data_IF_885205936419
#
_entry.id   IF_885205936419
#
_cell.length_a   1.000
_cell.length_b   1.000
_cell.length_c   1.000
_cell.angle_alpha   90.00
_cell.angle_beta   90.00
_cell.angle_gamma   90.00
#
_symmetry.space_group_name_H-M   'P 1'
#
loop_
_entity.id
_entity.type
_entity.pdbx_description
1 polymer ?
#
# COMPACT_ATOMS: atom_id res chain seq x y z
N UNK A 1 -38.18 -46.24 -17.65
CA UNK A 1 -38.99 -45.69 -17.03
C UNK A 1 -37.60 -45.09 -15.73
N UNK A 2 -37.05 -43.89 -15.83
CA UNK A 2 -36.32 -43.34 -15.04
C UNK A 2 -34.97 -44.20 -14.02
N UNK A 3 -33.85 -43.68 -14.44
CA UNK A 3 -33.14 -43.75 -13.40
C UNK A 3 -32.18 -42.37 -14.08
N UNK A 4 -31.69 -41.01 -13.29
CA UNK A 4 -31.17 -40.45 -14.11
C UNK A 4 -30.02 -40.43 -12.90
N UNK A 5 -28.57 -40.31 -13.17
CA UNK A 5 -27.52 -39.77 -12.16
C UNK A 5 -26.76 -38.34 -12.79
N UNK A 6 -27.50 -37.36 -12.57
CA UNK A 6 -26.57 -36.19 -12.28
C UNK A 6 -25.68 -36.05 -12.03
N UNK A 7 -24.23 -36.38 -12.97
CA UNK A 7 -23.17 -35.94 -12.25
C UNK A 7 -22.97 -34.46 -12.28
N UNK A 8 -22.69 -33.91 -11.05
CA UNK A 8 -22.79 -32.34 -11.03
C UNK A 8 -21.19 -32.58 -11.03
N UNK A 9 -20.49 -31.48 -11.31
CA UNK A 9 -19.46 -31.08 -11.38
C UNK A 9 -18.96 -30.98 -10.27
N UNK A 10 -17.75 -31.30 -9.71
CA UNK A 10 -17.24 -31.12 -8.50
C UNK A 10 -16.18 -29.74 -9.11
N UNK A 11 -16.36 -28.86 -8.92
CA UNK A 11 -16.11 -27.38 -9.00
C UNK A 11 -15.07 -27.72 -6.68
N UNK A 12 -13.91 -28.24 -7.69
CA UNK A 12 -13.17 -27.99 -6.13
C UNK A 12 -12.54 -26.84 -6.20
N UNK A 13 -13.03 -25.61 -5.82
CA UNK A 13 -12.81 -24.31 -5.78
C UNK A 13 -11.43 -24.28 -4.87
N UNK A 14 -10.12 -24.42 -4.89
CA UNK A 14 -9.20 -24.26 -4.24
C UNK A 14 -9.25 -23.28 -3.28
N UNK A 15 -9.87 -23.33 -2.09
CA UNK A 15 -9.33 -22.03 -1.28
C UNK A 15 -8.03 -21.50 -1.22
N UNK A 16 -7.88 -20.64 -2.17
CA UNK A 16 -6.47 -19.61 -2.21
C UNK A 16 -6.62 -19.02 -0.81
N UNK A 17 -5.81 -19.14 -0.11
CA UNK A 17 -5.09 -18.52 0.98
C UNK A 17 -5.09 -17.08 0.85
N UNK A 18 -6.30 -16.23 1.95
CA UNK A 18 -6.97 -15.09 1.39
C UNK A 18 -5.87 -13.77 2.12
N UNK A 19 -5.26 -14.51 2.51
CA UNK A 19 -3.77 -13.68 2.99
C UNK A 19 -2.89 -13.28 2.17
N UNK A 20 -2.88 -13.43 1.30
CA UNK A 20 -1.79 -12.78 0.22
C UNK A 20 -2.22 -11.87 -0.73
N UNK A 21 -2.17 -10.74 -1.10
CA UNK A 21 -2.87 -9.53 -1.59
C UNK A 21 -1.39 -8.87 -2.24
N UNK A 22 -1.44 -9.56 -4.30
CA UNK A 22 -0.58 -9.10 -5.30
C UNK A 22 -0.85 -7.37 -5.33
N UNK A 23 0.51 -7.34 -5.61
CA UNK A 23 0.40 -6.06 -6.02
C UNK A 23 -0.19 -5.73 -7.01
N UNK A 24 -1.43 -4.00 -6.89
CA UNK A 24 -1.72 -3.72 -8.09
C UNK A 24 -1.41 -2.56 -9.09
N UNK A 25 -0.06 -2.93 -9.08
CA UNK A 25 0.76 -2.49 -10.38
C UNK A 25 2.61 -2.59 -10.33
N UNK A 26 2.94 -3.34 -11.00
CA UNK A 26 4.04 -3.86 -11.38
C UNK A 26 5.25 -2.79 -11.78
N UNK A 27 6.51 -3.08 -11.29
CA UNK A 27 7.39 -2.30 -12.17
C UNK A 27 8.37 -2.72 -12.90
N UNK A 28 8.00 -3.37 -14.06
CA UNK A 28 8.58 -4.00 -14.82
C UNK A 28 10.22 -3.26 -15.81
N UNK A 29 9.99 -2.03 -15.55
CA UNK A 29 11.56 -0.92 -15.93
C UNK A 29 12.53 -0.95 -15.30
N UNK A 30 12.49 -1.99 -14.75
CA UNK A 30 13.84 -1.92 -13.42
C UNK A 30 13.45 -3.41 -13.75
N UNK A 31 14.73 -3.61 -13.88
CA UNK A 31 16.19 -5.14 -13.82
C UNK A 31 16.19 -5.75 -12.72
N UNK A 32 14.91 -5.45 -11.91
CA UNK A 32 15.28 -5.55 -10.19
C UNK A 32 14.85 -7.46 -10.62
N UNK A 33 15.44 -8.59 -9.79
CA UNK A 33 14.64 -9.82 -9.64
C UNK A 33 13.21 -10.07 -9.34
N UNK A 34 12.71 -8.85 -8.52
CA UNK A 34 11.55 -8.79 -8.42
C UNK A 34 10.93 -7.75 -9.11
N UNK A 35 9.49 -7.37 -9.48
CA UNK A 35 8.51 -6.45 -9.86
C UNK A 35 8.08 -5.75 -9.05
N UNK A 36 7.88 -6.13 -7.73
CA UNK A 36 7.18 -5.18 -6.69
C UNK A 36 7.68 -5.91 -5.10
N UNK A 37 7.31 -5.20 -4.13
CA UNK A 37 8.01 -5.19 -2.88
C UNK A 37 6.59 -6.18 -1.87
N UNK A 38 7.31 -6.67 -1.14
CA UNK A 38 6.25 -7.05 -0.03
C UNK A 38 6.01 -6.54 1.16
N UNK A 39 4.96 -6.11 1.81
CA UNK A 39 4.63 -6.03 2.88
C UNK A 39 4.45 -7.57 3.62
N UNK A 40 5.22 -8.11 4.49
CA UNK A 40 4.39 -8.66 5.86
C UNK A 40 4.52 -8.49 6.85
N UNK A 41 2.68 -8.72 7.32
CA UNK A 41 2.52 -7.55 8.28
C UNK A 41 1.24 -9.25 9.15
N UNK A 42 1.63 -8.42 10.69
CA UNK A 42 0.61 -9.30 11.55
C UNK A 42 -0.68 -8.67 11.41
N UNK A 43 -0.98 -7.98 10.79
CA UNK A 43 -2.58 -7.18 10.96
C UNK A 43 -3.60 -8.51 10.16
N UNK A 44 -4.41 -9.14 10.49
CA UNK A 44 -5.47 -10.38 10.44
C UNK A 44 -5.99 -10.24 9.04
N UNK A 45 -6.05 -8.82 8.77
CA UNK A 45 -7.20 -8.64 7.33
C UNK A 45 -7.44 -7.35 7.01
N UNK A 46 -7.45 -6.93 5.75
CA UNK A 46 -7.37 -6.22 4.50
C UNK A 46 -7.90 -4.53 5.75
N UNK A 47 -9.36 -4.67 6.42
CA UNK A 47 -10.51 -3.61 6.65
C UNK A 47 -9.63 -2.36 7.27
N UNK A 48 -8.65 -2.53 7.86
CA UNK A 48 -7.61 -1.19 8.45
C UNK A 48 -7.48 -0.61 7.05
N UNK A 49 -6.80 -1.46 6.22
CA UNK A 49 -6.22 -0.79 5.27
C UNK A 49 -7.21 0.12 3.83
N UNK A 50 -8.53 -0.16 4.54
CA UNK A 50 -9.43 0.86 3.68
C UNK A 50 -9.63 2.29 4.15
N UNK A 51 -9.04 2.34 5.09
CA UNK A 51 -8.95 4.07 6.01
C UNK A 51 -8.01 4.48 4.89
N UNK A 52 -8.45 5.65 4.63
CA UNK A 52 -7.61 6.96 4.02
C UNK A 52 -6.51 7.45 4.37
N UNK A 53 -5.31 7.19 3.90
CA UNK A 53 -3.92 7.92 4.15
C UNK A 53 -3.94 9.66 4.37
N UNK A 54 -3.24 9.93 5.45
CA UNK A 54 -3.52 11.61 5.69
C UNK A 54 -3.05 11.65 4.38
N UNK A 55 -3.87 13.16 3.80
CA UNK A 55 -3.50 14.03 3.47
C UNK A 55 -4.24 14.09 1.49
N UNK A 56 -4.60 12.64 1.64
CA UNK A 56 -4.87 12.38 0.40
C UNK A 56 -6.31 11.87 0.08
N UNK A 57 -6.74 11.35 -0.64
CA UNK A 57 -8.20 10.62 -0.79
C UNK A 57 -8.07 9.17 -1.30
N UNK A 58 -6.70 8.19 -1.07
CA UNK A 58 -6.65 7.56 -1.39
C UNK A 58 -6.60 6.40 -0.16
N UNK A 59 -6.98 5.09 -0.05
CA UNK A 59 -7.18 4.07 0.71
C UNK A 59 -5.38 3.76 1.17
N UNK A 60 -4.98 3.49 1.85
CA UNK A 60 -3.87 2.90 2.77
C UNK A 60 -3.76 1.72 1.43
N UNK A 61 -4.66 1.04 1.42
CA UNK A 61 -4.06 -0.52 0.56
C UNK A 61 -4.17 -0.06 -1.17
N UNK A 62 -4.47 1.25 -1.09
CA UNK A 62 -4.09 1.56 -2.58
C UNK A 62 -2.84 2.39 -2.99
N UNK A 63 -2.22 3.02 -1.56
CA UNK A 63 -1.32 3.71 -1.24
C UNK A 63 -0.04 2.61 -1.80
N UNK A 64 0.07 1.30 -0.68
CA UNK A 64 0.62 0.69 -0.88
C UNK A 64 0.90 -0.45 -2.49
N UNK A 65 -0.28 -1.27 -2.66
CA UNK A 65 -0.56 -1.91 -3.71
C UNK A 65 -0.39 -1.37 -5.30
N UNK A 66 -1.03 0.17 -5.45
CA UNK A 66 -0.78 0.73 -6.70
C UNK A 66 0.12 1.61 -6.95
N UNK A 67 0.50 2.58 -6.09
CA UNK A 67 1.25 3.44 -5.82
C UNK A 67 2.78 3.08 -5.96
N UNK A 68 2.97 2.56 -4.60
CA UNK A 68 4.24 1.96 -4.50
C UNK A 68 4.40 0.00 -4.55
N UNK A 69 3.64 -0.11 -5.57
CA UNK A 69 4.35 -2.01 -5.89
C UNK A 69 4.61 -2.73 -5.17
N UNK A 70 3.51 -2.80 -3.87
CA UNK A 70 3.70 -3.32 -2.87
C UNK A 70 2.68 -4.33 -2.83
N UNK A 71 2.89 -5.72 -2.83
CA UNK A 71 1.98 -6.57 -2.42
C UNK A 71 1.97 -6.73 -1.01
N UNK A 72 0.65 -7.03 0.05
CA UNK A 72 0.39 -7.48 0.81
C UNK A 72 0.19 -8.68 1.78
N UNK A 73 1.33 -9.10 2.45
CA UNK A 73 0.51 -10.68 3.07
C UNK A 73 0.88 -10.58 4.73
N UNK A 74 -0.59 -10.50 5.14
CA UNK A 74 -1.44 -10.50 6.11
C UNK A 74 -1.26 -11.98 7.26
N UNK A 75 -1.82 -11.55 8.35
CA UNK A 75 -1.36 -12.75 9.25
C UNK A 75 0.40 -13.30 9.22
N UNK A 76 1.26 -12.61 9.21
CA UNK A 76 2.66 -12.78 9.66
C UNK A 76 2.87 -12.86 10.87
N UNK A 77 4.14 -13.21 11.51
CA UNK A 77 4.82 -13.13 12.86
C UNK A 77 5.11 -11.77 13.00
N UNK A 78 5.83 -11.30 12.10
CA UNK A 78 6.47 -9.73 12.14
C UNK A 78 6.24 -9.16 11.35
N UNK A 79 6.13 -7.57 11.10
CA UNK A 79 6.00 -6.78 10.22
C UNK A 79 7.59 -6.62 9.36
N UNK A 80 7.55 -6.51 8.05
CA UNK A 80 8.42 -6.75 7.37
C UNK A 80 8.12 -6.06 5.91
N UNK A 81 9.36 -5.05 5.58
CA UNK A 81 9.20 -4.73 4.73
C UNK A 81 10.36 -5.65 3.22
N UNK A 82 9.89 -6.25 2.52
CA UNK A 82 11.20 -6.62 1.67
C UNK A 82 10.79 -5.96 -0.15
N UNK A 83 12.17 -5.11 0.13
CA UNK A 83 11.97 -4.91 -0.80
C UNK A 83 12.48 -5.65 -2.73
N UNK A 84 12.26 -4.73 -3.57
CA UNK A 84 12.64 -5.58 -5.10
C UNK A 84 14.15 -6.14 -5.29
N UNK A 85 14.82 -5.46 -4.41
CA UNK A 85 16.23 -6.17 -4.54
C UNK A 85 16.31 -7.44 -3.47
N UNK A 86 15.59 -7.63 -3.15
CA UNK A 86 15.14 -8.32 -1.23
C UNK A 86 15.92 -8.43 -0.15
N UNK A 87 16.19 -6.85 -0.54
CA UNK A 87 16.93 -6.23 1.22
C UNK A 87 15.75 -6.11 1.83
N UNK A 88 15.47 -6.70 2.91
CA UNK A 88 14.43 -7.07 4.13
C UNK A 88 14.86 -5.41 5.24
N UNK A 89 13.61 -4.88 5.63
CA UNK A 89 13.20 -3.87 6.61
C UNK A 89 12.92 -4.51 7.35
N UNK A 90 13.24 -4.19 8.69
CA UNK A 90 12.25 -4.62 9.95
C UNK A 90 11.37 -3.35 10.21
N UNK A 91 9.77 -3.34 10.32
CA UNK A 91 9.21 -2.46 10.71
C UNK A 91 8.70 -2.50 12.13
N UNK A 92 8.18 -1.21 12.54
CA UNK A 92 7.55 -1.31 14.03
C UNK A 92 6.58 -1.77 14.60
N UNK A 93 6.56 -2.47 15.59
CA UNK A 93 5.36 -3.44 15.73
C UNK A 93 4.59 -2.29 16.12
N UNK A 94 3.16 -2.32 15.36
CA UNK A 94 2.55 -1.42 15.77
C UNK A 94 0.59 -1.70 15.60
N UNK A 95 -0.40 -1.90 16.51
CA UNK A 95 -1.89 -1.69 16.02
C UNK A 95 -2.63 -1.34 14.78
N UNK A 96 -1.91 -0.20 14.52
CA UNK A 96 -2.65 0.87 13.26
C UNK A 96 -1.83 0.53 12.20
N UNK A 97 -2.90 0.17 11.20
CA UNK A 97 -2.39 0.12 9.29
C UNK A 97 -2.09 1.32 9.11
N UNK A 98 -2.30 2.64 9.39
CA UNK A 98 -1.85 3.79 9.00
C UNK A 98 -1.06 3.96 9.39
N UNK A 99 -0.34 3.47 10.64
CA UNK A 99 1.00 4.09 10.96
C UNK A 99 1.91 3.02 10.16
N UNK A 100 1.37 1.77 10.28
CA UNK A 100 2.87 0.71 9.28
C UNK A 100 2.82 1.68 7.94
N UNK A 101 2.08 2.09 7.25
CA UNK A 101 1.76 2.60 5.71
C UNK A 101 2.63 3.90 6.22
N UNK A 102 2.27 4.82 7.11
CA UNK A 102 2.96 5.90 7.20
C UNK A 102 4.99 5.19 7.00
N UNK A 103 4.87 4.76 7.88
CA UNK A 103 6.12 4.21 8.14
C UNK A 103 7.01 3.32 6.89
N UNK A 104 5.67 2.62 6.13
CA UNK A 104 6.53 2.14 4.98
C UNK A 104 6.61 3.20 3.71
N UNK A 105 5.78 4.03 3.43
CA UNK A 105 5.96 5.13 2.87
C UNK A 105 7.13 6.06 2.92
N UNK A 106 7.50 6.47 3.99
CA UNK A 106 8.71 7.09 4.57
C UNK A 106 10.24 6.09 4.45
N UNK A 107 10.10 5.04 4.32
CA UNK A 107 10.96 4.20 4.04
C UNK A 107 11.30 3.97 2.31
N UNK A 108 10.08 3.91 2.14
CA UNK A 108 10.06 3.78 0.04
C UNK A 108 10.62 5.00 -0.06
N UNK A 109 10.32 5.97 0.37
CA UNK A 109 10.13 7.45 0.30
C UNK A 109 11.88 7.83 0.23
N UNK A 110 12.68 7.21 0.87
CA UNK A 110 13.79 7.66 1.09
C UNK A 110 15.08 6.34 0.37
N UNK A 111 14.34 5.44 -0.66
CA UNK A 111 14.94 4.84 -1.86
C UNK A 111 15.14 5.22 -2.44
N UNK A 112 15.72 4.90 -3.92
CA UNK A 112 16.55 5.80 -4.72
C UNK A 112 15.30 6.32 -5.39
N UNK A 113 14.59 4.90 -6.28
CA UNK A 113 13.51 4.59 -7.15
C UNK A 113 12.28 4.83 -6.02
N UNK A 114 12.01 4.65 -5.10
CA UNK A 114 10.96 4.66 -4.62
C UNK A 114 10.35 6.23 -4.07
N UNK A 115 11.77 7.10 -4.28
CA UNK A 115 11.40 8.53 -3.95
C UNK A 115 10.53 9.40 -4.99
N UNK A 116 10.35 8.52 -6.11
CA UNK A 116 9.75 8.89 -7.52
C UNK A 116 8.34 8.97 -7.76
N UNK A 117 7.73 7.39 -6.61
CA UNK A 117 7.02 6.56 -6.54
C UNK A 117 5.98 7.35 -5.53
N UNK A 118 6.51 7.43 -4.04
CA UNK A 118 5.99 8.85 -3.07
C UNK A 118 5.53 10.11 -3.68
N UNK A 119 6.40 10.81 -4.88
CA UNK A 119 6.43 12.38 -4.75
C UNK A 119 5.05 12.27 -6.18
N UNK A 120 4.79 11.32 -6.78
CA UNK A 120 3.54 10.58 -7.88
C UNK A 120 2.15 10.45 -7.13
N UNK A 121 2.20 10.19 -5.60
CA UNK A 121 1.14 10.17 -4.79
C UNK A 121 0.33 11.74 -4.95
N UNK A 122 -0.87 11.98 -4.98
CA UNK A 122 -1.67 13.08 -5.27
C UNK A 122 -2.35 13.35 -4.03
N UNK A 123 -0.95 14.03 -3.00
CA UNK A 123 -1.43 14.92 -1.83
C UNK A 123 -2.14 15.84 -2.01
N UNK A 124 -3.35 15.96 -1.07
CA UNK A 124 -3.73 17.35 -1.00
C UNK A 124 -2.81 18.71 -0.68
N UNK A 125 -2.98 19.51 -1.80
CA UNK A 125 -2.22 20.81 -1.23
C UNK A 125 -3.08 21.22 -0.53
N UNK A 126 -1.86 21.49 0.61
CA UNK A 126 -2.45 22.98 1.84
C UNK A 126 -2.24 23.88 1.43
N UNK A 127 -3.81 24.50 0.89
CA UNK A 127 -3.50 26.13 0.76
C UNK A 127 -3.29 27.05 1.41
N UNK A 128 -1.61 26.95 2.27
CA UNK A 128 -1.10 28.39 2.82
C UNK A 128 -1.98 29.78 2.25
N UNK A 129 -3.40 29.73 2.45
CA UNK A 129 -3.29 31.22 2.47
C UNK A 129 -2.72 31.85 3.22
N UNK A 130 -2.15 32.84 2.75
CA UNK A 130 -1.25 33.49 3.96
C UNK A 130 -2.87 35.12 4.79
N UNK A 131 -2.76 34.41 5.50
CA UNK A 131 -4.00 34.98 6.41
C UNK A 131 -2.83 35.94 7.48
N UNK A 132 -2.71 37.15 6.73
CA UNK A 132 -2.53 38.59 7.10
C UNK A 132 -1.44 39.77 7.22
N UNK A 133 -1.32 39.49 5.75
CA UNK A 133 -0.34 40.57 4.91
C UNK A 133 -1.34 41.51 4.25
N UNK A 134 -2.23 42.80 5.24
CA UNK A 134 -2.52 43.83 4.41
C UNK A 134 -1.31 45.15 3.93
N UNK A 135 -1.24 45.31 3.24
CA UNK A 135 -0.53 45.78 2.31
C UNK A 135 -0.34 47.15 3.29
N UNK A 136 1.17 47.66 3.37
CA UNK A 136 0.84 48.68 4.41
C UNK A 136 0.43 50.24 3.78
N UNK A 137 -0.36 50.77 4.60
CA UNK A 137 -0.90 52.12 4.49
C UNK A 137 -0.50 53.47 3.36
N UNK A 138 -0.42 53.98 2.30
CA UNK A 138 0.52 54.76 1.94
C UNK A 138 -0.10 56.30 2.54
N UNK A 139 0.36 56.36 3.37
CA UNK A 139 0.21 57.91 4.20
C UNK A 139 0.44 59.04 2.99
N UNK A 140 -0.63 59.52 2.31
CA UNK A 140 -0.69 61.20 1.62
C UNK A 140 0.25 61.87 2.15
#
# INVERSE_FOLDING_TARGET
>A
MFFGLFLISVNSYCQQMNNYHHALREKKELSFKNQYRVLKTTFKSLNGFQDIYPGTKISLEKVLRYHLHTSIHLDQETNILISMDQSEFKLNNTSSEKEITKEVVSLIGNMFFGSSEVSKIPFEKKNYRRKGMTAPNRKH
#
